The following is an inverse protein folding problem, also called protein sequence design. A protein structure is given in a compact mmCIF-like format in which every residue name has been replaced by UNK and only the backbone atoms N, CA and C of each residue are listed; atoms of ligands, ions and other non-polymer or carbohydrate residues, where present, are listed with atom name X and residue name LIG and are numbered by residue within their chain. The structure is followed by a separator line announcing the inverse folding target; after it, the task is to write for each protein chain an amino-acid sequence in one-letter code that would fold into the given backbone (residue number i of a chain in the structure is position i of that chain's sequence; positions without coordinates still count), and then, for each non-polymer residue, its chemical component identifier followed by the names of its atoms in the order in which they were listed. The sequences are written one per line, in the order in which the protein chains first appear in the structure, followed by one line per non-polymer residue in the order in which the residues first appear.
data_IF_023611306080
#
_entry.id   IF_023611306080
#
_cell.length_a   1.000
_cell.length_b   1.000
_cell.length_c   1.000
_cell.angle_alpha   90.00
_cell.angle_beta   90.00
_cell.angle_gamma   90.00
#
_symmetry.space_group_name_H-M   'P 1'
#
loop_
_entity.id
_entity.type
_entity.pdbx_description
1 polymer ?
#
# COMPACT_ATOMS: atom_id res chain seq x y z
N UNK A 1 40.72 -0.62 -14.20
CA UNK A 1 40.76 -0.57 -12.60
C UNK A 1 38.79 -0.37 -12.95
N UNK A 2 38.17 -1.35 -12.88
CA UNK A 2 36.61 -1.37 -12.80
C UNK A 2 36.22 -0.99 -11.50
N UNK A 3 35.87 -0.06 -11.92
CA UNK A 3 34.97 0.99 -10.21
C UNK A 3 33.65 -0.48 -10.38
N UNK A 4 34.21 -0.34 -8.08
CA UNK A 4 32.97 -1.53 -7.91
C UNK A 4 31.62 -0.86 -7.74
N UNK A 5 30.67 -0.61 -8.78
CA UNK A 5 29.29 -0.14 -8.49
C UNK A 5 29.35 -0.58 -7.00
N UNK A 6 28.94 0.28 -6.20
CA UNK A 6 28.72 0.57 -4.70
C UNK A 6 27.10 -0.15 -5.20
N UNK A 7 27.05 -1.57 -4.31
CA UNK A 7 25.81 -2.01 -4.37
C UNK A 7 24.61 -1.18 -3.95
N UNK A 8 23.67 -0.30 -4.64
CA UNK A 8 22.64 0.26 -3.80
C UNK A 8 21.68 0.01 -3.34
N UNK A 9 21.83 -0.34 -2.06
CA UNK A 9 20.94 -1.05 -0.98
C UNK A 9 19.56 -0.23 -0.82
N UNK A 10 19.19 0.85 -1.24
CA UNK A 10 17.79 1.83 -1.14
C UNK A 10 17.11 1.46 -2.69
N UNK A 11 15.60 1.80 -1.97
CA UNK A 11 15.04 1.64 -3.41
C UNK A 11 15.07 3.06 -4.52
N UNK A 12 14.84 3.87 -3.66
CA UNK A 12 16.05 5.38 -4.57
C UNK A 12 17.04 6.10 -4.66
N UNK A 13 17.23 6.19 -3.02
CA UNK A 13 18.71 6.49 -2.44
C UNK A 13 17.95 7.01 -1.07
N UNK A 14 19.35 6.44 0.27
CA UNK A 14 19.46 7.01 1.42
C UNK A 14 18.08 8.24 1.66
N UNK A 15 18.68 9.28 0.93
CA UNK A 15 17.69 10.26 1.18
C UNK A 15 16.20 10.47 1.09
N UNK A 16 16.04 9.74 -0.39
CA UNK A 16 14.82 10.09 -0.62
C UNK A 16 14.02 9.15 -0.09
N UNK A 17 14.58 7.79 0.58
CA UNK A 17 13.68 6.63 1.10
C UNK A 17 13.22 7.27 2.28
N UNK A 18 14.54 7.84 3.54
CA UNK A 18 14.27 8.47 4.20
C UNK A 18 13.09 9.68 4.70
N UNK A 19 13.21 10.53 3.60
CA UNK A 19 11.90 11.55 3.29
C UNK A 19 10.51 10.97 2.88
N UNK A 20 10.80 10.13 2.12
CA UNK A 20 9.43 9.15 2.01
C UNK A 20 8.74 8.44 2.56
N UNK A 21 9.33 7.23 3.67
CA UNK A 21 8.93 6.80 4.76
C UNK A 21 8.97 7.32 6.28
N UNK A 22 9.67 8.09 6.55
CA UNK A 22 9.77 8.78 7.87
C UNK A 22 9.23 10.33 7.51
N UNK A 23 9.30 11.50 6.70
CA UNK A 23 9.06 12.60 6.34
C UNK A 23 7.80 12.75 6.20
N UNK A 24 7.14 11.57 5.26
CA UNK A 24 5.88 11.63 4.53
C UNK A 24 4.77 11.17 6.19
N UNK A 25 4.90 10.23 6.98
CA UNK A 25 4.08 10.26 8.40
C UNK A 25 4.53 11.29 8.85
N UNK A 26 5.44 11.96 9.20
CA UNK A 26 5.50 13.21 10.13
C UNK A 26 4.71 14.42 9.30
N UNK A 27 4.85 14.84 8.30
CA UNK A 27 4.49 15.92 7.62
C UNK A 27 3.16 15.67 7.69
N UNK A 28 1.89 14.46 7.70
CA UNK A 28 0.82 14.00 7.56
C UNK A 28 0.40 14.46 9.34
N UNK A 29 1.23 14.18 10.17
CA UNK A 29 0.89 14.04 11.57
C UNK A 29 0.85 15.76 11.78
N UNK A 30 2.04 17.00 11.53
CA UNK A 30 1.83 18.20 11.38
C UNK A 30 0.45 18.56 10.68
N UNK A 31 0.00 18.11 10.01
CA UNK A 31 -1.08 18.75 8.74
C UNK A 31 -2.31 18.42 9.61
N UNK A 32 -2.31 16.69 9.93
CA UNK A 32 -3.37 16.44 10.97
C UNK A 32 -3.35 17.51 12.21
N UNK A 33 -2.87 17.61 12.61
CA UNK A 33 -2.65 18.71 14.18
C UNK A 33 -2.94 20.35 14.11
N UNK A 34 -2.58 20.58 12.68
CA UNK A 34 -3.18 21.90 12.14
C UNK A 34 -4.87 21.53 11.66
N UNK A 35 -5.09 20.66 10.85
CA UNK A 35 -6.69 20.46 10.64
C UNK A 35 -6.95 20.58 12.06
N UNK A 36 -7.09 19.68 13.03
CA UNK A 36 -7.43 19.49 14.32
C UNK A 36 -7.96 20.44 14.96
N UNK A 37 -7.85 21.80 14.60
CA UNK A 37 -7.86 22.73 14.99
C UNK A 37 -8.99 23.45 14.33
N UNK A 38 -9.11 23.41 13.50
CA UNK A 38 -10.56 23.77 11.94
C UNK A 38 -11.89 22.89 12.12
N UNK A 39 -11.77 21.54 11.62
CA UNK A 39 -11.96 20.70 11.47
C UNK A 39 -12.22 19.65 12.70
N UNK A 40 -13.73 18.95 12.83
CA UNK A 40 -13.72 17.84 13.38
C UNK A 40 -13.27 16.55 12.80
N UNK A 41 -12.89 15.62 14.04
CA UNK A 41 -12.53 14.25 13.59
C UNK A 41 -13.38 13.48 12.64
N UNK A 42 -14.40 13.88 12.71
CA UNK A 42 -15.52 13.20 11.84
C UNK A 42 -15.08 13.80 9.87
N UNK A 43 -14.56 15.07 10.18
CA UNK A 43 -14.27 15.54 8.81
C UNK A 43 -13.09 15.07 8.44
N UNK A 44 -12.13 15.10 9.36
CA UNK A 44 -10.85 14.52 8.95
C UNK A 44 -10.95 13.11 8.83
N UNK A 45 -11.52 12.36 9.34
CA UNK A 45 -11.59 10.79 8.92
C UNK A 45 -12.33 10.88 7.48
N UNK A 46 -13.15 11.75 6.96
CA UNK A 46 -13.56 11.75 5.49
C UNK A 46 -12.46 11.49 4.71
N UNK A 47 -11.97 13.00 4.71
CA UNK A 47 -10.67 12.92 4.43
C UNK A 47 -9.67 12.24 4.11
N UNK A 48 -8.95 11.78 5.40
CA UNK A 48 -7.98 10.52 5.18
C UNK A 48 -8.64 9.34 4.58
N UNK A 49 -10.04 8.92 4.71
CA UNK A 49 -10.91 7.92 3.75
C UNK A 49 -10.55 8.14 2.23
N UNK A 50 -10.85 9.56 2.05
CA UNK A 50 -10.82 9.80 0.60
C UNK A 50 -9.45 9.56 -0.25
N UNK A 51 -8.45 10.48 0.37
CA UNK A 51 -7.64 10.51 -0.03
C UNK A 51 -6.61 9.76 -0.15
N UNK A 52 -6.32 9.36 1.56
CA UNK A 52 -5.05 8.75 1.44
C UNK A 52 -5.51 6.95 1.59
N UNK A 53 -6.70 6.78 1.89
CA UNK A 53 -7.44 5.16 1.70
C UNK A 53 -7.57 4.88 0.41
N UNK A 54 -8.36 5.56 -0.41
CA UNK A 54 -8.65 5.70 -1.69
C UNK A 54 -7.75 6.10 -2.94
N UNK A 55 -7.17 7.04 -2.48
CA UNK A 55 -6.20 7.95 -3.52
C UNK A 55 -5.30 7.55 -3.64
N UNK A 56 -4.32 6.16 -3.15
CA UNK A 56 -3.25 5.91 -2.75
C UNK A 56 -3.36 4.74 -4.08
N UNK A 57 -4.81 4.65 -4.26
CA UNK A 57 -4.75 3.36 -5.33
C UNK A 57 -4.70 4.24 -6.72
N UNK A 58 -4.85 5.60 -7.06
CA UNK A 58 -4.81 6.02 -8.35
C UNK A 58 -3.60 5.52 -8.88
N UNK A 59 -2.29 6.43 -8.13
CA UNK A 59 -0.59 5.34 -9.33
C UNK A 59 -1.03 4.25 -9.69
N UNK A 60 -1.68 2.92 -8.77
CA UNK A 60 -1.74 1.87 -9.80
C UNK A 60 -2.68 1.64 -10.57
N UNK A 61 -4.03 2.35 -10.86
CA UNK A 61 -4.55 2.66 -12.07
C UNK A 61 -3.90 3.38 -12.86
N UNK A 62 -3.37 4.52 -12.72
CA UNK A 62 -1.90 5.06 -13.94
C UNK A 62 -1.29 4.09 -14.29
N UNK A 63 -0.55 3.26 -13.83
CA UNK A 63 -0.11 2.50 -14.19
C UNK A 63 -0.72 1.38 -14.99
N UNK A 64 -1.71 0.65 -14.56
CA UNK A 64 -2.30 -0.35 -15.15
C UNK A 64 -3.17 0.09 -16.24
N UNK A 65 -3.78 1.39 -16.90
CA UNK A 65 -4.53 1.64 -17.97
C UNK A 65 -3.56 2.40 -18.92
N UNK A 66 -2.01 3.31 -18.18
CA UNK A 66 -1.09 4.19 -18.94
C UNK A 66 -0.51 3.89 -19.88
N UNK A 67 0.31 2.70 -19.05
CA UNK A 67 1.06 1.63 -19.60
C UNK A 67 0.90 0.73 -21.13
N UNK A 68 1.10 1.31 -22.33
CA UNK A 68 0.21 0.18 -23.05
C UNK A 68 1.26 -0.98 -22.86
N UNK A 69 2.47 -1.76 -22.81
CA UNK A 69 2.56 -2.93 -23.18
C UNK A 69 1.86 -3.77 -21.94
N UNK A 70 2.03 -3.15 -20.48
CA UNK A 70 1.53 -3.86 -19.53
C UNK A 70 -0.12 -3.72 -19.47
N UNK A 71 -0.84 -2.88 -20.21
CA UNK A 71 -2.40 -3.17 -20.50
C UNK A 71 -2.66 -4.13 -21.48
N UNK A 72 -1.74 -3.85 -22.66
CA UNK A 72 -1.90 -4.96 -23.81
C UNK A 72 -1.61 -6.19 -23.27
N UNK A 73 -0.57 -6.67 -22.13
CA UNK A 73 -0.65 -8.17 -21.75
C UNK A 73 -1.66 -8.75 -21.04
N UNK A 74 -2.53 -7.86 -20.10
CA UNK A 74 -3.10 -8.23 -18.97
C UNK A 74 -4.51 -7.54 -19.16
N UNK A 75 -5.00 -7.32 -20.55
CA UNK A 75 -6.08 -6.57 -21.20
C UNK A 75 -7.44 -7.16 -20.55
N UNK A 76 -7.79 -8.23 -20.70
CA UNK A 76 -8.61 -9.01 -20.43
C UNK A 76 -8.86 -8.62 -18.40
N UNK A 77 -8.00 -8.87 -17.81
CA UNK A 77 -7.90 -9.27 -16.57
C UNK A 77 -8.10 -6.89 -15.86
N UNK A 78 -7.82 -6.01 -16.82
CA UNK A 78 -7.95 -4.92 -16.48
C UNK A 78 -9.38 -4.43 -16.65
N UNK A 79 -10.00 -5.30 -17.71
CA UNK A 79 -11.23 -4.56 -18.04
C UNK A 79 -12.40 -5.31 -17.59
N UNK A 80 -12.30 -6.95 -17.13
CA UNK A 80 -13.28 -7.75 -16.50
C UNK A 80 -13.07 -7.65 -15.59
N UNK A 81 -11.94 -7.46 -14.50
CA UNK A 81 -11.61 -7.62 -13.09
C UNK A 81 -12.68 -6.42 -12.48
N UNK A 82 -12.29 -5.02 -12.83
CA UNK A 82 -13.50 -3.98 -12.29
C UNK A 82 -15.03 -4.00 -12.09
N UNK A 83 -15.49 -5.21 -13.58
CA UNK A 83 -16.61 -5.13 -13.44
C UNK A 83 -17.38 -6.26 -12.73
N UNK A 84 -16.61 -7.34 -12.46
CA UNK A 84 -16.68 -8.39 -11.94
C UNK A 84 -16.67 -7.86 -10.26
N UNK A 85 -15.61 -7.24 -10.12
CA UNK A 85 -15.48 -6.89 -8.39
C UNK A 85 -16.89 -5.57 -8.50
N UNK A 86 -16.86 -4.79 -8.97
CA UNK A 86 -18.59 -3.64 -8.51
C UNK A 86 -19.67 -4.42 -8.73
N UNK A 87 -19.62 -5.54 -9.61
CA UNK A 87 -21.14 -6.06 -9.54
C UNK A 87 -21.03 -7.03 -8.10
N UNK A 88 -20.10 -7.87 -8.11
CA UNK A 88 -19.90 -8.27 -7.09
C UNK A 88 -20.11 -7.65 -5.44
N UNK A 89 -19.53 -6.64 -5.43
CA UNK A 89 -19.66 -5.93 -4.38
C UNK A 89 -20.95 -4.89 -3.83
N UNK A 90 -21.40 -4.23 -5.29
CA UNK A 90 -23.26 -4.24 -5.39
C UNK A 90 -24.36 -5.07 -5.13
N UNK A 91 -24.19 -6.32 -5.03
CA UNK A 91 -25.16 -7.46 -5.22
C UNK A 91 -24.78 -7.60 -3.60
N UNK A 92 -23.68 -8.04 -3.23
CA UNK A 92 -23.57 -7.57 -1.55
C UNK A 92 -23.93 -6.68 -0.51
N UNK A 93 -23.92 -5.60 -1.41
CA UNK A 93 -24.38 -4.46 -0.20
C UNK A 93 -25.54 -4.24 -0.62
N UNK A 94 -26.63 -4.46 -1.79
CA UNK A 94 -28.11 -4.47 -2.16
C UNK A 94 -28.71 -5.12 -1.39
N UNK A 95 -28.30 -6.70 -1.25
CA UNK A 95 -28.96 -7.80 -0.53
C UNK A 95 -28.48 -7.82 0.82
N UNK A 96 -27.73 -7.35 1.25
CA UNK A 96 -27.47 -6.97 3.16
C UNK A 96 -26.70 -7.79 3.48
N UNK A 97 -25.25 -8.41 2.79
CA UNK A 97 -25.12 -9.74 2.77
C UNK A 97 -23.51 -8.75 3.96
N UNK A 98 -23.78 -8.53 5.19
CA UNK A 98 -22.72 -8.23 6.41
C UNK A 98 -21.76 -9.25 6.21
N UNK A 99 -21.36 -10.34 6.35
CA UNK A 99 -20.21 -11.13 5.86
C UNK A 99 -19.17 -10.81 5.15
N UNK A 100 -20.14 -9.89 3.78
CA UNK A 100 -18.63 -9.40 3.25
C UNK A 100 -17.72 -8.54 3.39
N UNK A 101 -18.30 -7.09 4.48
CA UNK A 101 -17.79 -6.74 5.37
C UNK A 101 -16.76 -7.00 6.29
N UNK A 102 -16.88 -7.84 6.95
CA UNK A 102 -16.02 -8.71 7.55
C UNK A 102 -14.87 -9.41 7.25
N UNK A 103 -15.46 -9.84 6.01
CA UNK A 103 -13.89 -10.58 4.65
C UNK A 103 -13.03 -9.33 4.06
N UNK A 104 -14.15 -8.05 3.72
CA UNK A 104 -13.32 -6.64 3.23
C UNK A 104 -12.04 -6.43 4.34
N UNK A 105 -12.95 -6.50 5.68
CA UNK A 105 -11.92 -6.03 6.85
C UNK A 105 -10.46 -6.80 6.86
N UNK A 106 -10.92 -7.65 6.95
CA UNK A 106 -9.94 -8.79 6.69
C UNK A 106 -8.63 -8.74 5.85
N UNK A 107 -9.40 -8.78 4.59
CA UNK A 107 -8.46 -8.24 3.58
C UNK A 107 -7.82 -7.21 3.44
N UNK A 108 -8.27 -6.27 4.23
CA UNK A 108 -8.09 -4.50 3.98
C UNK A 108 -6.72 -4.68 4.75
N UNK A 109 -7.06 -5.24 6.13
CA UNK A 109 -5.92 -5.91 6.98
C UNK A 109 -4.66 -6.90 6.50
N UNK A 110 -5.15 -7.74 5.62
CA UNK A 110 -3.87 -8.58 5.33
C UNK A 110 -3.24 -7.86 3.93
N UNK A 111 -3.95 -6.97 3.27
CA UNK A 111 -3.17 -6.30 2.22
C UNK A 111 -2.41 -5.40 2.87
N UNK A 112 -2.80 -4.42 3.95
CA UNK A 112 -1.79 -3.67 4.56
C UNK A 112 -0.56 -4.40 5.09
N UNK A 113 -0.85 -5.40 6.01
CA UNK A 113 0.37 -6.37 6.35
C UNK A 113 1.44 -6.58 4.86
N UNK A 114 0.86 -7.24 4.00
CA UNK A 114 1.37 -7.65 2.75
C UNK A 114 2.37 -6.74 2.20
N UNK A 115 1.13 -5.22 1.89
CA UNK A 115 2.71 -4.60 1.55
C UNK A 115 3.36 -3.56 2.28
N UNK A 116 3.52 -3.55 3.55
CA UNK A 116 4.57 -3.56 4.62
C UNK A 116 5.56 -4.70 4.37
N UNK A 117 5.36 -5.29 4.38
CA UNK A 117 6.15 -6.57 4.23
C UNK A 117 7.03 -6.60 2.89
N UNK A 118 6.24 -6.87 2.00
CA UNK A 118 6.67 -6.45 0.32
C UNK A 118 7.73 -5.21 0.13
N UNK A 119 7.48 -3.97 1.10
CA UNK A 119 8.86 -2.80 1.42
C UNK A 119 9.95 -3.31 1.59
N UNK A 120 10.06 -4.13 2.99
CA UNK A 120 11.26 -4.72 3.52
C UNK A 120 11.90 -5.78 2.51
N UNK A 121 10.95 -6.51 1.68
CA UNK A 121 11.44 -7.65 0.38
C UNK A 121 12.36 -6.68 -0.82
N UNK A 122 11.78 -5.89 -0.80
CA UNK A 122 12.89 -5.02 -1.78
C UNK A 122 13.90 -4.32 -1.68
N UNK A 123 13.95 -4.30 -0.48
CA UNK A 123 15.56 -3.73 0.47
C UNK A 123 16.61 -4.56 -0.04
N UNK A 124 16.18 -6.09 0.29
CA UNK A 124 16.60 -7.34 0.53
C UNK A 124 17.59 -7.25 -0.88
N UNK A 125 16.52 -7.37 -1.89
CA UNK A 125 16.96 -7.96 -3.51
C UNK A 125 17.94 -6.48 -3.88
N UNK A 126 17.50 -5.19 -3.91
CA UNK A 126 18.73 -4.01 -3.83
C UNK A 126 19.62 -4.37 -3.54
N UNK A 127 20.09 -5.02 -1.99
CA UNK A 127 21.13 -5.28 -1.17
C UNK A 127 21.68 -6.61 -1.91
N UNK A 128 21.33 -7.38 -3.10
CA UNK A 128 21.84 -8.41 -3.57
C UNK A 128 21.82 -9.42 -2.74
N UNK A 129 21.17 -9.77 -0.99
CA UNK A 129 21.58 -10.62 -0.29
C UNK A 129 19.70 -11.32 0.70
N UNK A 130 18.81 -11.86 -0.33
CA UNK A 130 18.42 -12.41 -0.04
C UNK A 130 18.69 -13.55 1.01
N UNK A 131 17.57 -13.65 2.41
CA UNK A 131 18.34 -14.72 3.03
C UNK A 131 16.60 -14.75 3.88
N UNK A 132 16.27 -16.01 3.97
CA UNK A 132 15.04 -16.52 4.44
C UNK A 132 15.34 -16.56 5.98
N UNK A 133 16.00 -16.24 6.77
CA UNK A 133 16.14 -16.32 7.67
C UNK A 133 15.09 -14.43 7.97
N UNK A 134 16.04 -13.73 7.53
CA UNK A 134 15.72 -11.88 7.41
C UNK A 134 14.03 -11.74 6.64
N UNK A 135 13.90 -12.77 5.92
CA UNK A 135 12.28 -12.46 5.74
C UNK A 135 11.44 -13.54 6.43
N UNK A 136 11.69 -13.97 7.58
CA UNK A 136 10.69 -14.36 8.48
C UNK A 136 10.62 -13.89 9.07
N UNK A 137 11.60 -13.11 10.09
CA UNK A 137 11.65 -11.95 10.79
C UNK A 137 11.12 -10.78 10.82
N UNK A 138 11.33 -10.23 9.63
CA UNK A 138 10.59 -9.54 9.10
C UNK A 138 9.00 -9.54 8.94
N UNK A 139 8.92 -10.70 8.16
CA UNK A 139 6.75 -11.48 7.90
C UNK A 139 6.54 -10.95 9.55
N UNK A 140 7.49 -11.67 10.81
CA UNK A 140 6.91 -11.83 11.99
C UNK A 140 6.47 -10.63 12.62
N UNK A 141 7.52 -9.56 12.91
CA UNK A 141 7.93 -8.32 12.98
C UNK A 141 6.54 -7.53 12.45
N UNK A 142 5.99 -7.75 11.50
CA UNK A 142 5.72 -6.89 10.60
C UNK A 142 3.69 -7.79 11.52
N UNK A 143 3.74 -9.00 11.55
CA UNK A 143 2.56 -10.06 12.14
C UNK A 143 2.56 -9.60 13.62
N UNK A 144 3.21 -8.81 14.70
CA UNK A 144 3.40 -8.24 15.33
C UNK A 144 2.88 -7.20 15.86
N UNK A 145 3.52 -6.43 15.30
CA UNK A 145 2.71 -4.60 14.31
C UNK A 145 1.05 -4.70 14.33
N UNK A 146 1.05 -5.20 13.00
CA UNK A 146 -0.65 -5.54 12.65
C UNK A 146 -1.68 -6.01 13.89
N UNK A 147 -1.13 -6.66 14.45
CA UNK A 147 -1.59 -7.73 15.46
C UNK A 147 -1.94 -7.07 16.93
N UNK A 148 -1.31 -6.23 17.31
CA UNK A 148 -1.05 -5.18 18.31
C UNK A 148 -2.18 -3.96 17.94
N UNK A 149 -2.29 -3.63 16.61
CA UNK A 149 -2.83 -2.91 16.56
C UNK A 149 -4.55 -2.96 16.05
#
# INVERSE_FOLDING_TARGET
MSGVSTVQGWIINRGCDAVFFIGTPLLSLVALLIASQYFSSADIAWFVLAFFAVGHHLPGFMRAYGERELFDRHKATFLVSPLVVTAFVAWSVFNGHLGFFIFLALWDLWHFFMQHYGFMRIYDVKRRKPSLLSSRLDWWLTAVWFGYI
#
